data_IF_605861913351
#
_entry.id   IF_605861913351
#
_cell.length_a   1.000
_cell.length_b   1.000
_cell.length_c   1.000
_cell.angle_alpha   90.00
_cell.angle_beta   90.00
_cell.angle_gamma   90.00
#
_symmetry.space_group_name_H-M   'P 1'
#
loop_
_entity.id
_entity.type
_entity.pdbx_description
1 polymer ?
#
# COMPACT_ATOMS: atom_id res chain seq x y z
N UNK A 1 -4.35 -27.24 16.05
CA UNK A 1 -4.55 -26.84 14.46
C UNK A 1 -4.42 -25.57 13.84
N UNK A 2 -5.49 -24.52 14.49
CA UNK A 2 -5.39 -22.95 14.39
C UNK A 2 -4.35 -22.05 14.44
N UNK A 3 -3.15 -22.88 15.45
CA UNK A 3 -1.63 -22.11 15.78
C UNK A 3 -0.67 -22.67 14.41
N UNK A 4 -0.62 -23.60 13.82
CA UNK A 4 -0.02 -23.93 12.86
C UNK A 4 -0.22 -23.37 11.78
N UNK A 5 -1.85 -23.10 11.14
CA UNK A 5 -2.16 -22.04 9.89
C UNK A 5 -1.72 -20.88 10.18
N UNK A 6 -1.62 -20.95 11.34
CA UNK A 6 -1.55 -19.36 11.48
C UNK A 6 0.26 -18.81 11.42
N UNK A 7 0.69 -19.74 11.71
CA UNK A 7 2.20 -20.07 11.52
C UNK A 7 2.80 -19.99 9.43
N UNK A 8 1.95 -20.79 9.20
CA UNK A 8 1.99 -20.97 7.75
C UNK A 8 1.58 -19.75 7.22
N UNK A 9 0.91 -19.32 7.41
CA UNK A 9 0.19 -17.99 6.73
C UNK A 9 1.39 -16.93 7.02
N UNK A 10 1.95 -16.69 8.47
CA UNK A 10 2.72 -15.63 8.70
C UNK A 10 3.62 -16.05 7.59
N UNK A 11 4.66 -17.23 7.52
CA UNK A 11 5.51 -18.11 6.73
C UNK A 11 5.52 -17.06 5.12
N UNK A 12 4.04 -17.75 4.75
CA UNK A 12 3.66 -17.17 3.37
C UNK A 12 3.41 -15.74 2.93
N UNK A 13 3.24 -14.76 3.94
CA UNK A 13 3.37 -13.75 4.00
C UNK A 13 4.71 -13.02 3.75
N UNK A 14 5.56 -13.27 4.84
CA UNK A 14 6.94 -12.92 4.75
C UNK A 14 7.67 -13.22 3.63
N UNK A 15 7.33 -13.95 2.87
CA UNK A 15 8.28 -14.60 1.40
C UNK A 15 7.62 -14.05 0.20
N UNK A 16 6.44 -13.77 0.44
CA UNK A 16 5.46 -13.18 -0.93
C UNK A 16 6.07 -11.62 -0.62
N UNK A 17 6.14 -10.90 0.60
CA UNK A 17 6.73 -9.90 0.87
C UNK A 17 8.21 -9.25 0.07
N UNK A 18 9.35 -10.03 0.95
CA UNK A 18 10.80 -10.13 -0.10
C UNK A 18 10.90 -10.55 -1.33
N UNK A 19 10.06 -11.58 -1.80
CA UNK A 19 10.19 -11.99 -3.12
C UNK A 19 9.68 -10.54 -4.13
N UNK A 20 8.11 -9.61 -3.68
CA UNK A 20 7.99 -8.55 -4.29
C UNK A 20 8.42 -7.72 -4.28
N UNK A 21 9.13 -7.20 -3.10
CA UNK A 21 10.14 -6.14 -2.84
C UNK A 21 11.48 -6.28 -3.79
N UNK A 22 12.14 -7.42 -3.78
CA UNK A 22 13.46 -7.47 -4.12
C UNK A 22 12.85 -7.32 -6.11
N UNK A 23 11.89 -7.72 -6.56
CA UNK A 23 11.64 -7.55 -7.77
C UNK A 23 11.22 -6.34 -8.46
N UNK A 24 10.43 -5.67 -7.41
CA UNK A 24 10.35 -3.64 -7.85
C UNK A 24 11.45 -3.04 -7.19
N UNK A 25 12.62 -3.18 -6.20
CA UNK A 25 13.83 -2.24 -5.82
C UNK A 25 14.71 -3.01 -7.39
N UNK A 26 14.95 -4.50 -7.40
CA UNK A 26 16.11 -4.65 -8.60
C UNK A 26 15.60 -4.27 -9.97
N UNK A 27 13.81 -4.55 -10.45
CA UNK A 27 13.36 -3.59 -11.39
C UNK A 27 13.77 -2.17 -11.50
N UNK A 28 13.56 -1.26 -10.38
CA UNK A 28 13.97 -0.13 -10.10
C UNK A 28 15.09 0.16 -10.79
N UNK A 29 16.11 -0.74 -9.89
CA UNK A 29 17.69 -0.55 -10.22
C UNK A 29 17.88 -0.71 -11.74
N UNK A 30 17.27 -1.42 -12.68
CA UNK A 30 17.72 -1.76 -13.71
C UNK A 30 17.30 -1.11 -14.71
N UNK A 31 15.76 -0.01 -14.49
CA UNK A 31 15.27 1.09 -14.92
C UNK A 31 16.48 2.34 -15.04
N UNK A 32 16.61 2.50 -13.69
CA UNK A 32 18.37 3.61 -13.61
C UNK A 32 19.55 3.52 -14.08
N UNK A 33 19.46 1.93 -14.53
CA UNK A 33 21.13 1.47 -15.40
C UNK A 33 20.47 1.09 -16.50
N UNK A 34 19.62 1.56 -16.98
CA UNK A 34 18.80 1.37 -18.37
C UNK A 34 18.94 0.15 -19.04
N UNK A 35 19.01 -1.05 -18.25
CA UNK A 35 19.16 -2.32 -18.34
C UNK A 35 18.01 -3.51 -19.09
N UNK A 36 18.27 -4.22 -19.93
CA UNK A 36 16.82 -4.71 -20.46
C UNK A 36 16.48 -5.82 -19.39
N UNK A 37 14.90 -5.70 -19.38
CA UNK A 37 13.76 -6.21 -18.29
C UNK A 37 13.33 -5.68 -17.38
N UNK A 38 13.63 -4.70 -16.94
CA UNK A 38 13.51 -3.56 -15.88
C UNK A 38 11.95 -3.16 -15.81
N UNK A 39 11.12 -3.06 -16.80
CA UNK A 39 9.57 -2.93 -16.81
C UNK A 39 8.79 -4.34 -16.62
N UNK A 40 9.07 -5.42 -16.90
CA UNK A 40 9.18 -6.81 -16.66
C UNK A 40 8.86 -7.13 -15.14
N UNK A 41 10.23 -6.71 -14.44
CA UNK A 41 10.49 -6.94 -13.07
C UNK A 41 9.54 -6.36 -12.15
N UNK A 42 9.23 -4.85 -12.35
CA UNK A 42 8.27 -3.72 -11.99
C UNK A 42 7.14 -4.41 -12.09
N UNK A 43 6.38 -4.37 -13.71
CA UNK A 43 5.26 -4.83 -13.47
C UNK A 43 5.23 -6.25 -12.47
N UNK A 44 5.89 -6.94 -12.60
CA UNK A 44 5.61 -8.69 -11.79
C UNK A 44 5.33 -8.31 -10.05
N UNK A 45 6.67 -7.61 -10.12
CA UNK A 45 6.99 -7.47 -8.51
C UNK A 45 5.57 -6.49 -8.15
N UNK A 46 5.05 -5.74 -8.92
CA UNK A 46 4.29 -4.50 -8.48
C UNK A 46 2.61 -5.39 -8.18
N UNK A 47 2.44 -6.31 -9.40
CA UNK A 47 1.22 -6.92 -9.51
C UNK A 47 0.97 -7.71 -8.47
N UNK A 48 2.23 -8.43 -8.26
CA UNK A 48 2.40 -9.47 -7.29
C UNK A 48 2.04 -8.82 -5.51
N UNK A 49 2.51 -7.65 -5.55
CA UNK A 49 2.46 -6.93 -4.38
C UNK A 49 0.87 -6.55 -4.14
N UNK A 50 0.39 -6.01 -5.27
CA UNK A 50 -0.82 -5.62 -5.03
C UNK A 50 -2.07 -6.68 -5.26
N UNK A 51 -1.73 -7.67 -5.62
CA UNK A 51 -2.99 -8.73 -5.94
C UNK A 51 -2.48 -10.14 -4.77
N UNK A 52 -1.26 -9.97 -4.31
CA UNK A 52 -1.37 -10.85 -3.73
C UNK A 52 -0.50 -11.29 -2.13
N UNK A 53 -0.10 -9.99 -1.54
CA UNK A 53 0.76 -9.47 -0.66
C UNK A 53 -0.47 -8.77 0.12
N UNK A 54 -0.78 -8.04 -0.47
CA UNK A 54 -2.07 -7.16 0.12
C UNK A 54 -3.26 -7.66 0.43
N UNK A 55 -4.14 -8.42 -0.41
CA UNK A 55 -5.72 -9.34 0.32
C UNK A 55 -4.98 -10.36 1.22
N UNK A 56 -3.75 -10.43 1.20
CA UNK A 56 -3.29 -11.80 2.28
C UNK A 56 -2.96 -10.86 3.55
N UNK A 57 -2.55 -9.53 3.81
CA UNK A 57 -2.72 -8.93 4.59
C UNK A 57 -3.43 -8.38 5.66
N UNK A 58 -4.54 -8.57 4.43
CA UNK A 58 -5.91 -7.68 4.99
C UNK A 58 -6.84 -9.53 5.14
N UNK A 59 -6.81 -10.61 4.95
CA UNK A 59 -7.36 -11.55 5.49
C UNK A 59 -6.81 -11.37 6.79
N UNK A 60 -5.73 -11.80 7.15
CA UNK A 60 -4.97 -11.81 8.14
C UNK A 60 -5.18 -10.99 9.34
N UNK A 61 -5.55 -9.43 9.10
CA UNK A 61 -6.12 -8.66 10.07
C UNK A 61 -7.45 -8.78 10.13
N UNK A 62 -8.08 -9.68 9.58
CA UNK A 62 -9.81 -9.95 10.25
C UNK A 62 -9.63 -10.82 11.34
N UNK A 63 -8.65 -11.71 11.32
CA UNK A 63 -8.48 -13.19 11.88
C UNK A 63 -7.70 -12.66 13.47
N UNK A 64 -7.67 -11.52 12.85
CA UNK A 64 -7.23 -11.00 14.62
C UNK A 64 -7.89 -10.52 15.64
N UNK A 65 -8.35 -10.73 17.27
CA UNK A 65 -9.51 -9.94 17.78
C UNK A 65 -9.16 -8.29 17.68
N UNK A 66 -9.42 -7.83 16.91
CA UNK A 66 -9.54 -6.45 17.45
C UNK A 66 -11.24 -5.48 16.94
N UNK A 67 -11.26 -4.60 17.21
CA UNK A 67 -12.07 -3.86 16.82
C UNK A 67 -12.78 -3.75 14.95
N UNK A 68 -14.08 -4.09 14.47
CA UNK A 68 -14.21 -4.10 13.23
C UNK A 68 -13.57 -2.86 12.58
N UNK A 69 -14.12 -1.76 12.48
CA UNK A 69 -14.00 -0.56 12.96
C UNK A 69 -12.01 -0.42 12.21
N UNK A 70 -11.67 -0.69 13.86
CA UNK A 70 -9.74 -0.46 12.92
C UNK A 70 -9.66 -1.69 11.89
N UNK A 71 -9.90 -2.75 11.66
CA UNK A 71 -9.96 -3.73 10.46
C UNK A 71 -10.32 -3.39 9.35
N UNK A 72 -11.16 -1.98 9.71
CA UNK A 72 -12.17 -1.89 8.15
C UNK A 72 -11.08 -0.66 7.74
N UNK A 73 -10.89 0.26 8.56
CA UNK A 73 -10.22 1.80 7.75
C UNK A 73 -8.49 1.00 7.66
N UNK A 74 -7.82 0.48 8.28
CA UNK A 74 -6.81 -0.38 7.96
C UNK A 74 -6.48 -0.96 6.40
N UNK A 75 -7.55 -1.78 5.94
CA UNK A 75 -7.92 -2.02 4.79
C UNK A 75 -8.10 -1.17 4.15
N UNK A 76 -9.13 -0.49 4.01
CA UNK A 76 -8.92 0.94 3.36
C UNK A 76 -8.09 1.44 3.18
N UNK A 77 -6.69 1.72 3.68
CA UNK A 77 -5.69 2.58 3.75
C UNK A 77 -5.03 1.57 2.76
N UNK A 78 -5.04 -0.02 2.90
CA UNK A 78 -4.17 -0.87 2.33
C UNK A 78 -4.33 -0.53 0.78
N UNK A 79 -5.74 -0.49 0.23
CA UNK A 79 -6.32 -1.04 -1.13
C UNK A 79 -6.01 0.82 -1.68
N UNK A 80 -6.58 1.86 -0.80
CA UNK A 80 -6.34 3.48 -1.50
C UNK A 80 -4.54 3.24 -1.66
N UNK A 81 -3.71 2.77 -0.84
CA UNK A 81 -2.52 3.06 -0.95
C UNK A 81 -1.59 1.86 -1.79
N UNK A 82 -2.41 0.93 -2.53
CA UNK A 82 -2.16 0.18 -3.38
C UNK A 82 -2.93 0.85 -4.45
N UNK A 83 -4.01 1.37 -4.65
CA UNK A 83 -4.07 2.07 -6.45
C UNK A 83 -3.24 3.12 -6.11
N UNK A 84 -3.06 4.32 -5.48
CA UNK A 84 -2.09 4.70 -5.65
C UNK A 84 -1.05 4.48 -6.51
N UNK A 85 -0.26 3.16 -5.66
CA UNK A 85 1.02 2.96 -5.96
C UNK A 85 0.88 2.18 -7.48
N UNK A 86 -0.06 1.35 -8.02
CA UNK A 86 -0.35 1.13 -9.15
C UNK A 86 -0.29 2.59 -10.37
N UNK A 87 -1.02 3.48 -9.52
CA UNK A 87 -1.14 5.12 -10.20
C UNK A 87 -0.09 5.30 -10.80
N UNK A 88 1.46 5.16 -9.91
CA UNK A 88 3.02 5.51 -10.19
C UNK A 88 3.38 4.42 -11.15
N UNK A 89 3.09 3.26 -11.26
CA UNK A 89 3.72 2.07 -11.98
C UNK A 89 3.62 2.06 -13.67
N UNK A 90 1.79 2.81 -13.50
CA UNK A 90 1.47 2.99 -14.83
C UNK A 90 2.38 4.37 -15.13
N UNK A 91 1.89 5.50 -14.67
CA UNK A 91 3.03 6.67 -15.10
C UNK A 91 4.17 6.21 -15.59
N UNK A 92 5.37 5.45 -14.76
CA UNK A 92 6.52 4.95 -14.85
C UNK A 92 6.65 4.05 -16.22
N UNK A 93 5.45 2.96 -16.29
CA UNK A 93 5.14 2.41 -17.73
C UNK A 93 5.10 2.72 -19.21
N UNK A 94 4.24 4.28 -19.12
CA UNK A 94 3.98 4.88 -19.80
C UNK A 94 2.67 4.42 -20.22
N UNK A 95 1.77 3.79 -19.39
CA UNK A 95 -0.01 3.37 -19.97
C UNK A 95 -0.46 4.19 -20.00
N UNK A 96 -1.65 3.68 -20.87
CA UNK A 96 -3.10 4.72 -21.00
C UNK A 96 -3.55 4.86 -19.58
N UNK A 97 -4.30 6.17 -19.08
CA UNK A 97 -5.10 6.35 -18.58
C UNK A 97 -3.68 6.57 -17.19
N UNK A 98 -2.86 6.29 -17.23
CA UNK A 98 -1.56 6.77 -16.36
C UNK A 98 -2.25 8.02 -15.07
N UNK A 99 -2.12 9.34 -15.59
CA UNK A 99 -2.01 10.46 -15.29
C UNK A 99 -4.10 10.36 -14.42
N UNK A 100 -4.19 10.45 -14.73
CA UNK A 100 -5.76 10.33 -14.45
C UNK A 100 -6.06 9.22 -13.30
N UNK A 101 -5.34 7.69 -13.53
CA UNK A 101 -5.71 6.94 -12.28
C UNK A 101 -4.96 7.73 -11.12
N UNK A 102 -3.68 8.09 -11.54
CA UNK A 102 -2.45 8.51 -10.47
C UNK A 102 -3.04 9.35 -9.81
N UNK A 103 -3.43 10.80 -10.18
CA UNK A 103 -4.42 11.92 -9.85
C UNK A 103 -5.26 11.74 -9.27
N UNK A 104 -6.52 10.70 -9.50
CA UNK A 104 -7.69 10.10 -8.69
C UNK A 104 -7.48 9.39 -7.40
N UNK A 105 -5.99 8.58 -7.76
CA UNK A 105 -5.89 7.88 -6.15
C UNK A 105 -5.03 9.06 -5.40
N UNK A 106 -4.48 10.35 -5.51
CA UNK A 106 -3.36 11.00 -4.55
C UNK A 106 -4.92 11.70 -4.35
N UNK A 107 -5.94 11.98 -4.87
CA UNK A 107 -6.99 12.79 -4.50
C UNK A 107 -8.02 11.69 -3.02
N UNK A 108 -7.99 10.97 -3.83
CA UNK A 108 -8.89 10.07 -2.83
C UNK A 108 -8.05 9.77 -1.64
N UNK A 109 -6.86 9.22 -1.77
CA UNK A 109 -5.49 8.92 -0.33
C UNK A 109 -5.96 10.36 0.31
N UNK A 110 -5.51 11.31 -0.76
CA UNK A 110 -5.69 12.63 1.03
C UNK A 110 -6.79 13.06 1.43
N UNK A 111 -7.92 13.27 0.12
CA UNK A 111 -8.80 13.99 1.36
C UNK A 111 -10.01 13.05 1.65
N UNK A 112 -9.69 11.59 1.13
CA UNK A 112 -10.86 10.79 2.11
C UNK A 112 -10.52 9.85 2.99
N UNK A 113 -8.97 9.16 2.66
CA UNK A 113 -8.63 8.36 3.61
C UNK A 113 -8.04 9.14 4.52
N UNK A 114 -7.10 10.10 4.69
CA UNK A 114 -7.01 10.76 5.66
C UNK A 114 -7.56 11.03 6.65
N UNK A 115 -8.47 12.11 6.56
CA UNK A 115 -9.09 12.53 7.07
C UNK A 115 -10.24 11.85 7.77
N UNK A 116 -10.25 10.33 7.50
CA UNK A 116 -11.74 9.48 8.07
C UNK A 116 -10.51 8.76 9.21
N UNK A 117 -9.28 8.69 8.66
CA UNK A 117 -8.11 7.84 9.12
C UNK A 117 -7.83 8.89 10.63
N UNK A 118 -8.13 9.87 10.60
CA UNK A 118 -7.51 10.71 11.60
C UNK A 118 -8.94 11.15 12.46
N UNK A 119 -10.38 11.13 12.13
CA UNK A 119 -11.15 11.14 13.25
C UNK A 119 -11.61 10.03 13.69
N UNK A 120 -11.49 8.82 13.03
CA UNK A 120 -11.67 7.39 13.49
C UNK A 120 -10.63 7.34 14.69
N UNK A 121 -9.35 7.37 14.96
CA UNK A 121 -8.49 7.30 16.03
C UNK A 121 -8.24 8.35 16.68
N UNK A 122 -8.40 9.67 16.43
CA UNK A 122 -8.23 10.80 17.76
C UNK A 122 -8.73 10.49 18.81
N UNK A 123 -10.00 9.84 18.59
CA UNK A 123 -10.49 9.53 20.20
C UNK A 123 -9.83 8.81 21.03
N UNK A 124 -8.71 7.94 20.77
CA UNK A 124 -8.19 6.86 21.63
C UNK A 124 -6.94 7.69 21.86
N UNK A 125 -7.00 8.19 23.13
CA UNK A 125 -5.94 9.08 24.00
C UNK A 125 -4.72 8.61 23.39
N UNK A 126 -4.49 7.40 23.78
CA UNK A 126 -3.06 6.45 23.93
C UNK A 126 -2.32 6.63 22.67
N UNK A 127 -3.39 6.67 20.93
CA UNK A 127 -3.16 6.56 19.74
C UNK A 127 -3.38 7.78 19.45
N UNK A 128 -3.41 9.13 19.70
CA UNK A 128 -3.63 10.22 19.80
C UNK A 128 -2.72 10.90 19.13
N UNK A 129 -1.58 10.98 19.52
CA UNK A 129 -0.44 11.89 18.93
C UNK A 129 0.32 10.81 17.76
N UNK A 130 0.23 9.89 17.49
CA UNK A 130 0.95 9.01 16.95
C UNK A 130 -0.41 9.15 15.46
N UNK A 131 -1.87 9.12 16.05
CA UNK A 131 -2.04 9.10 14.67
C UNK A 131 -2.35 10.54 13.81
N UNK A 132 -2.13 11.76 14.98
CA UNK A 132 -1.65 12.84 14.23
C UNK A 132 -0.57 13.23 13.61
N UNK A 133 0.56 12.32 14.09
CA UNK A 133 1.97 12.50 13.09
C UNK A 133 1.76 11.74 12.33
N UNK A 134 0.88 10.58 11.86
CA UNK A 134 0.91 9.67 10.50
C UNK A 134 0.36 10.77 9.74
N UNK A 135 -1.17 11.28 9.77
CA UNK A 135 -1.74 11.66 9.28
C UNK A 135 -1.09 13.29 8.65
N UNK A 136 -0.51 14.27 9.49
CA UNK A 136 0.22 15.45 8.81
C UNK A 136 1.55 14.43 7.78
N UNK A 137 1.95 13.60 8.18
CA UNK A 137 3.17 12.68 7.33
C UNK A 137 2.21 12.11 6.16
N UNK A 138 1.22 11.52 6.19
CA UNK A 138 0.53 11.13 5.24
C UNK A 138 -0.38 12.19 4.16
N UNK A 139 -0.44 13.12 4.93
CA UNK A 139 -1.28 14.14 3.84
C UNK A 139 -0.05 15.27 3.37
N UNK A 140 0.90 15.31 4.13
CA UNK A 140 2.16 15.89 3.84
C UNK A 140 2.92 15.29 2.10
N UNK A 141 3.60 14.84 2.35
CA UNK A 141 3.48 13.14 0.73
C UNK A 141 3.09 13.51 0.09
N UNK A 142 1.12 12.89 0.56
CA UNK A 142 0.20 13.11 -0.58
C UNK A 142 -0.16 14.61 -1.48
N UNK A 143 0.36 15.56 -0.72
CA UNK A 143 0.00 17.16 -1.40
C UNK A 143 1.45 17.16 -2.13
N UNK A 144 2.64 16.24 -2.18
CA UNK A 144 4.01 16.83 -2.81
C UNK A 144 3.85 15.75 -3.84
N UNK A 145 3.00 14.54 -3.95
CA UNK A 145 3.20 13.91 -5.04
C UNK A 145 1.88 13.85 -5.89
N UNK A 146 0.91 15.22 -5.32
CA UNK A 146 -0.47 15.72 -6.53
C UNK A 146 0.48 16.74 -7.03
N UNK A 147 1.40 17.61 -6.80
CA UNK A 147 1.93 18.82 -7.50
C UNK A 147 3.02 18.28 -8.47
N UNK A 148 3.09 16.77 -8.89
CA UNK A 148 4.25 15.59 -9.85
C UNK A 148 3.03 15.32 -10.66
#
# INVERSE_FOLDING_TARGET
MKKIIDLFMRKTIYFIALITTFFIVFGSLFKIMHWPGAAVMITIGSFSFAFLFIPLIILKKFKQDSFLKDQIIYSLGLILGTILGLGFIFKIMHWPMASTIMLSSIVLFNFLFVPVYLVSRYKREELRYNTIINSVMMFSFGSILFAM
#
